data_IF_337962652062
#
_entry.id   IF_337962652062
#
_cell.length_a   1.000
_cell.length_b   1.000
_cell.length_c   1.000
_cell.angle_alpha   90.00
_cell.angle_beta   90.00
_cell.angle_gamma   90.00
#
_symmetry.space_group_name_H-M   'P 1'
#
loop_
_entity.id
_entity.type
_entity.pdbx_description
1 polymer ?
#
# COMPACT_ATOMS: atom_id res chain seq x y z
N UNK A 1 -22.00 38.75 39.18
CA UNK A 1 -22.11 38.57 37.74
C UNK A 1 -20.27 37.99 37.90
N UNK A 2 -19.59 37.28 38.46
CA UNK A 2 -17.99 37.64 38.34
C UNK A 2 -17.83 36.54 37.04
N UNK A 3 -17.13 36.73 35.85
CA UNK A 3 -16.51 36.01 34.79
C UNK A 3 -15.20 35.72 35.14
N UNK A 4 -14.65 34.30 35.78
CA UNK A 4 -13.65 34.41 35.46
C UNK A 4 -13.16 33.72 34.30
N UNK A 5 -12.15 33.95 33.61
CA UNK A 5 -11.86 33.73 32.53
C UNK A 5 -10.49 33.04 32.78
N UNK A 6 -10.46 31.46 32.41
CA UNK A 6 -8.97 30.39 32.55
C UNK A 6 -8.16 30.88 31.34
N UNK A 7 -7.20 31.49 32.03
CA UNK A 7 -5.75 31.71 31.07
C UNK A 7 -5.23 30.30 30.60
N UNK A 8 -5.20 29.49 29.84
CA UNK A 8 -4.37 28.16 28.97
C UNK A 8 -3.15 28.70 29.17
N UNK A 9 -1.88 28.71 29.51
CA UNK A 9 -0.73 28.61 29.48
C UNK A 9 -0.11 27.35 28.52
N UNK A 10 -0.16 27.51 27.15
CA UNK A 10 0.78 26.59 26.18
C UNK A 10 2.47 26.90 26.55
N UNK A 11 2.72 26.16 27.33
CA UNK A 11 4.08 25.09 27.40
C UNK A 11 4.58 24.82 26.16
N UNK A 12 5.17 25.68 24.89
CA UNK A 12 5.85 25.55 24.36
C UNK A 12 7.52 25.38 24.89
N UNK A 13 8.08 24.20 24.98
CA UNK A 13 9.37 23.70 25.41
C UNK A 13 10.50 24.05 24.13
N UNK A 14 11.44 24.51 24.43
CA UNK A 14 12.56 24.26 23.00
C UNK A 14 12.32 23.60 22.51
N UNK A 15 11.95 23.31 20.99
CA UNK A 15 12.43 22.09 20.03
C UNK A 15 14.18 21.97 20.79
N UNK A 16 14.29 20.50 20.27
CA UNK A 16 15.67 20.09 20.34
C UNK A 16 15.99 20.30 18.90
N UNK A 17 16.88 21.39 19.75
CA UNK A 17 18.36 21.75 19.03
C UNK A 17 19.18 20.78 18.42
N UNK A 18 19.22 20.59 17.12
CA UNK A 18 19.79 19.47 16.61
C UNK A 18 19.95 18.36 15.15
N UNK A 19 18.48 18.39 14.88
CA UNK A 19 17.77 16.95 14.14
C UNK A 19 18.76 18.39 12.92
N UNK A 20 19.96 17.01 12.40
CA UNK A 20 20.73 17.92 11.01
C UNK A 20 19.88 17.07 9.95
N UNK A 21 18.96 18.08 9.22
CA UNK A 21 18.20 17.46 8.25
C UNK A 21 19.21 16.42 7.00
N UNK A 22 18.56 15.84 6.50
CA UNK A 22 19.16 14.89 5.90
C UNK A 22 19.79 15.36 4.38
N UNK A 23 20.80 15.37 3.65
CA UNK A 23 20.90 15.73 2.95
C UNK A 23 20.03 15.68 1.35
N UNK A 24 19.36 15.05 1.58
CA UNK A 24 18.37 14.54 0.17
C UNK A 24 17.08 14.05 1.12
N UNK A 25 15.99 14.61 0.84
CA UNK A 25 14.65 14.13 1.68
C UNK A 25 13.60 14.27 0.75
N UNK A 26 12.59 13.63 -0.09
CA UNK A 26 11.81 13.46 -0.77
C UNK A 26 10.16 13.50 -0.65
N UNK A 27 9.07 13.70 -0.73
CA UNK A 27 8.29 13.77 -0.25
C UNK A 27 7.15 14.17 -1.32
N UNK A 28 5.99 13.30 -1.21
CA UNK A 28 4.87 12.79 -2.39
C UNK A 28 3.80 13.14 -2.08
N UNK A 29 2.84 14.41 -2.81
CA UNK A 29 1.37 14.32 -2.36
C UNK A 29 0.35 14.59 -3.28
N UNK A 30 -0.17 13.71 -3.82
CA UNK A 30 -0.51 12.70 -3.08
C UNK A 30 0.44 11.50 -3.50
N UNK A 31 0.21 10.89 -2.56
CA UNK A 31 1.38 9.13 -2.63
C UNK A 31 0.97 7.81 -3.74
N UNK A 32 -1.07 8.06 -3.99
CA UNK A 32 -1.54 7.53 -4.64
C UNK A 32 -3.02 8.71 -5.56
N UNK A 33 -2.61 7.93 -6.81
CA UNK A 33 -3.95 8.72 -7.62
C UNK A 33 -4.34 7.88 -8.39
N UNK A 34 -5.90 8.08 -8.68
CA UNK A 34 -6.57 7.47 -9.41
C UNK A 34 -7.06 8.28 -11.10
N UNK A 35 -6.86 7.46 -12.19
CA UNK A 35 -7.26 7.85 -12.91
C UNK A 35 -8.54 7.26 -13.95
N UNK A 36 -9.12 7.81 -14.17
CA UNK A 36 -10.31 6.93 -14.75
C UNK A 36 -10.80 7.42 -15.90
N UNK A 37 -10.55 6.42 -17.08
CA UNK A 37 -10.37 6.37 -19.14
C UNK A 37 -8.92 7.29 -18.95
N UNK A 38 -9.67 8.51 -20.20
CA UNK A 38 -8.79 9.53 -20.14
C UNK A 38 -8.87 10.92 -19.53
N UNK A 39 -7.81 11.05 -18.31
CA UNK A 39 -8.03 11.65 -17.48
C UNK A 39 -6.56 12.22 -16.71
N UNK A 40 -6.59 13.18 -15.83
CA UNK A 40 -5.39 13.75 -15.55
C UNK A 40 -5.45 13.79 -13.85
N UNK A 41 -4.58 14.29 -13.68
CA UNK A 41 -4.11 14.15 -12.06
C UNK A 41 -2.89 14.72 -11.57
N UNK A 42 -3.07 15.69 -10.70
CA UNK A 42 -1.14 16.48 -10.20
C UNK A 42 -0.96 16.00 -8.73
N UNK A 43 0.57 15.83 -9.21
CA UNK A 43 1.27 15.04 -7.94
C UNK A 43 2.26 16.47 -7.17
N UNK A 44 2.18 16.65 -6.20
CA UNK A 44 3.72 17.73 -5.70
C UNK A 44 4.86 16.54 -5.30
N UNK A 45 5.56 17.10 -5.32
CA UNK A 45 7.11 16.63 -5.03
C UNK A 45 7.59 17.80 -4.54
N UNK A 46 7.96 17.67 -2.87
CA UNK A 46 8.53 18.44 -1.93
C UNK A 46 9.77 18.20 -2.06
N UNK A 47 10.93 18.88 -1.89
CA UNK A 47 12.54 18.33 -1.26
C UNK A 47 12.82 19.04 0.52
N UNK A 48 12.79 18.48 1.13
CA UNK A 48 12.61 18.56 2.58
C UNK A 48 14.36 18.28 2.81
N UNK A 49 15.23 18.09 1.99
CA UNK A 49 16.43 18.13 2.19
C UNK A 49 17.75 19.06 2.51
N UNK A 50 18.48 19.23 3.02
CA UNK A 50 19.56 20.73 2.85
C UNK A 50 20.00 20.57 1.71
N UNK A 51 20.27 19.88 0.47
CA UNK A 51 20.30 20.13 -0.70
C UNK A 51 20.11 20.22 -1.75
N UNK A 52 20.17 21.28 -2.86
CA UNK A 52 19.40 20.90 -4.13
C UNK A 52 19.01 19.35 -4.52
N UNK A 53 18.34 19.10 -5.05
CA UNK A 53 18.15 18.13 -6.07
C UNK A 53 17.94 17.97 -7.09
N UNK A 54 18.31 17.13 -8.09
CA UNK A 54 17.59 16.84 -9.62
C UNK A 54 17.18 15.57 -9.86
N UNK A 55 16.06 14.98 -10.13
CA UNK A 55 15.42 13.75 -9.64
C UNK A 55 15.01 13.78 -11.45
N UNK A 56 14.95 12.69 -11.63
CA UNK A 56 14.33 12.04 -13.34
C UNK A 56 13.02 11.75 -12.89
N UNK A 57 11.54 11.82 -13.67
CA UNK A 57 10.42 11.38 -13.69
C UNK A 57 10.44 9.80 -14.85
N UNK A 58 9.79 8.78 -14.12
CA UNK A 58 9.38 7.85 -15.11
C UNK A 58 8.03 6.94 -14.82
N UNK A 59 7.91 5.92 -15.67
CA UNK A 59 7.00 5.56 -15.16
C UNK A 59 7.59 4.01 -15.17
N UNK A 60 6.62 2.79 -14.83
CA UNK A 60 7.23 1.36 -14.27
C UNK A 60 5.56 0.67 -13.53
N UNK A 61 6.29 -0.51 -14.21
CA UNK A 61 4.74 -1.49 -13.48
C UNK A 61 5.17 -1.84 -12.02
N UNK A 62 3.60 -2.19 -11.56
CA UNK A 62 3.43 -2.23 -9.70
C UNK A 62 3.01 -3.94 -9.74
N UNK A 63 3.93 -4.40 -8.84
CA UNK A 63 3.17 -5.84 -8.25
C UNK A 63 3.39 -5.16 -6.57
N UNK A 64 2.20 -6.82 -6.13
CA UNK A 64 2.66 -6.52 -4.29
C UNK A 64 3.03 -8.03 -4.48
N UNK A 65 3.77 -7.79 -3.52
CA UNK A 65 4.40 -9.34 -3.25
C UNK A 65 3.39 -10.51 -2.34
N UNK A 66 3.41 -11.23 -1.78
CA UNK A 66 2.59 -12.27 -1.30
C UNK A 66 2.17 -11.62 0.40
N UNK A 67 3.10 -10.71 0.81
CA UNK A 67 2.83 -10.17 1.91
C UNK A 67 2.81 -8.71 1.76
N UNK A 68 2.66 -8.16 0.55
CA UNK A 68 1.93 -6.54 0.56
C UNK A 68 3.01 -5.71 0.16
N UNK A 69 4.23 -6.38 -0.12
CA UNK A 69 5.49 -5.61 0.07
C UNK A 69 5.74 -4.84 -1.46
N UNK A 70 5.54 -3.94 -2.01
CA UNK A 70 5.91 -3.30 -2.96
C UNK A 70 6.63 -3.96 -3.97
N UNK A 71 6.54 -3.75 -5.35
CA UNK A 71 7.43 -4.45 -6.10
C UNK A 71 7.45 -3.33 -7.78
N UNK A 72 8.81 -3.10 -8.18
CA UNK A 72 8.58 -2.60 -9.02
C UNK A 72 9.17 -3.48 -10.14
N UNK A 73 8.02 -3.76 -11.31
CA UNK A 73 8.18 -4.51 -12.16
C UNK A 73 8.38 -3.48 -13.85
N UNK A 74 9.43 -4.84 -14.19
CA UNK A 74 10.00 -4.02 -15.35
C UNK A 74 8.36 -4.07 -16.76
N UNK A 75 9.10 -3.02 -17.31
CA UNK A 75 8.55 -3.17 -18.99
C UNK A 75 8.16 -4.36 -19.43
N UNK A 76 7.10 -5.40 -20.38
CA UNK A 76 7.56 -6.15 -21.11
C UNK A 76 6.32 -7.31 -20.26
N UNK A 77 6.42 -7.52 -18.98
CA UNK A 77 5.13 -8.46 -17.95
C UNK A 77 3.97 -7.91 -18.61
N UNK A 78 3.26 -9.10 -18.44
CA UNK A 78 1.66 -8.64 -18.46
C UNK A 78 1.01 -7.36 -17.25
N UNK A 79 1.87 -7.52 -16.34
CA UNK A 79 1.05 -6.80 -15.25
C UNK A 79 2.04 -5.51 -15.10
N UNK A 80 2.66 -5.06 -16.58
CA UNK A 80 3.05 -4.09 -16.91
C UNK A 80 2.42 -2.68 -18.06
N UNK A 81 1.79 -3.38 -18.39
CA UNK A 81 0.98 -2.69 -18.99
C UNK A 81 0.62 -0.96 -19.20
N UNK A 82 0.08 -1.00 -17.82
CA UNK A 82 -0.24 0.20 -17.61
C UNK A 82 0.08 1.38 -17.23
N UNK A 83 1.95 0.77 -17.20
CA UNK A 83 2.80 2.04 -17.05
C UNK A 83 3.01 2.90 -18.41
N UNK A 84 2.92 2.05 -20.20
CA UNK A 84 2.57 2.35 -21.22
C UNK A 84 1.78 3.59 -21.07
N UNK A 85 0.60 3.38 -20.48
CA UNK A 85 -0.67 4.47 -20.47
C UNK A 85 -0.76 5.53 -19.93
N UNK A 86 0.21 5.68 -19.50
CA UNK A 86 0.93 6.45 -18.24
C UNK A 86 1.76 7.48 -18.49
N UNK A 87 1.11 8.78 -19.40
CA UNK A 87 2.49 10.10 -19.44
C UNK A 87 2.81 11.25 -18.34
N UNK A 88 3.83 11.44 -17.71
CA UNK A 88 4.03 12.39 -16.98
C UNK A 88 4.81 13.27 -17.35
N UNK A 89 4.64 14.45 -16.99
CA UNK A 89 5.39 15.68 -17.06
C UNK A 89 5.41 16.58 -15.88
N UNK A 90 7.11 17.08 -15.39
CA UNK A 90 7.68 16.79 -16.52
C UNK A 90 8.76 16.25 -16.34
N UNK A 91 9.55 15.73 -17.16
CA UNK A 91 10.37 14.35 -16.76
C UNK A 91 11.53 14.16 -16.35
N UNK A 92 11.73 15.53 -15.66
CA UNK A 92 12.86 15.59 -14.79
C UNK A 92 12.31 17.29 -14.06
N UNK A 93 12.59 16.93 -12.63
CA UNK A 93 12.28 18.50 -11.86
C UNK A 93 14.15 18.37 -11.43
N UNK A 94 14.05 19.86 -10.57
CA UNK A 94 15.39 20.27 -10.09
C UNK A 94 14.55 21.25 -9.09
N UNK A 95 14.89 20.77 -7.80
CA UNK A 95 13.92 21.30 -6.38
C UNK A 95 15.54 22.08 -5.67
N UNK A 96 15.05 23.16 -5.13
CA UNK A 96 16.25 23.70 -3.74
C UNK A 96 15.52 23.29 -2.69
N UNK A 97 16.17 23.18 -1.52
CA UNK A 97 15.88 22.72 -0.20
C UNK A 97 14.49 23.64 -0.27
N UNK A 98 13.21 22.62 0.72
CA UNK A 98 12.45 23.46 1.06
C UNK A 98 11.00 23.51 -0.57
N UNK A 99 11.72 23.41 -1.60
CA UNK A 99 10.34 23.75 -2.48
C UNK A 99 10.12 22.46 -3.30
N UNK A 100 9.10 22.89 -3.47
CA UNK A 100 8.14 21.82 -4.06
C UNK A 100 7.36 22.24 -5.85
N UNK A 101 7.65 20.76 -6.65
CA UNK A 101 7.43 20.78 -7.97
C UNK A 101 6.14 19.95 -7.99
N UNK A 102 5.91 20.43 -9.59
CA UNK A 102 4.55 19.73 -9.55
C UNK A 102 4.81 18.83 -10.67
N UNK A 103 4.16 17.52 -10.60
CA UNK A 103 3.99 16.64 -11.58
C UNK A 103 2.54 16.78 -12.12
N UNK A 104 2.47 16.31 -13.25
CA UNK A 104 1.12 16.11 -13.97
C UNK A 104 1.05 14.73 -14.71
N UNK A 105 0.38 13.91 -14.21
CA UNK A 105 0.02 12.26 -14.07
C UNK A 105 -1.43 12.51 -15.12
N UNK A 106 -1.18 11.97 -16.49
CA UNK A 106 -2.59 11.46 -17.27
C UNK A 106 -2.57 10.12 -17.77
N UNK A 107 -3.21 9.40 -18.02
CA UNK A 107 -3.80 8.47 -18.62
C UNK A 107 -3.95 8.17 -20.19
N UNK A 108 -3.81 7.95 -21.22
CA UNK A 108 -4.36 7.41 -22.12
C UNK A 108 -4.35 5.91 -22.38
N UNK A 109 -5.76 5.27 -22.39
CA UNK A 109 -6.32 3.95 -22.59
C UNK A 109 -5.75 4.00 -23.71
N UNK A 110 -5.40 2.74 -24.30
CA UNK A 110 -6.00 2.03 -25.65
C UNK A 110 -7.30 1.57 -25.89
N UNK A 111 -7.96 1.61 -26.74
CA UNK A 111 -8.66 0.78 -27.40
C UNK A 111 -8.97 -0.37 -27.03
N UNK A 112 -10.02 -1.17 -26.69
CA UNK A 112 -9.89 -2.62 -26.21
C UNK A 112 -9.47 -2.94 -24.84
N UNK A 113 -8.79 -2.45 -24.38
CA UNK A 113 -8.24 -2.10 -22.70
C UNK A 113 -9.04 -3.04 -21.89
N UNK A 114 -8.98 -4.07 -21.26
CA UNK A 114 -9.61 -4.93 -20.18
C UNK A 114 -10.27 -3.98 -19.51
N UNK A 115 -11.77 -3.53 -18.94
CA UNK A 115 -12.47 -3.06 -17.64
C UNK A 115 -11.98 -3.78 -16.31
N UNK A 116 -11.59 -2.53 -15.37
CA UNK A 116 -11.01 -2.97 -14.47
C UNK A 116 -9.76 -1.61 -13.59
N UNK A 117 -8.53 -2.24 -12.54
CA UNK A 117 -8.10 -1.24 -12.50
C UNK A 117 -6.63 -2.00 -13.26
N UNK A 118 -5.96 -0.93 -13.57
CA UNK A 118 -4.70 -1.86 -14.00
C UNK A 118 -3.83 -0.35 -13.27
N UNK A 119 -2.82 -1.20 -12.22
CA UNK A 119 -2.38 -0.55 -11.56
C UNK A 119 -0.43 -0.62 -11.94
N UNK A 120 -0.02 1.10 -11.39
CA UNK A 120 1.66 1.44 -12.16
C UNK A 120 1.65 2.27 -11.24
N UNK A 121 3.16 2.60 -11.45
CA UNK A 121 4.25 3.64 -10.82
C UNK A 121 4.55 4.63 -11.62
N UNK A 122 4.39 6.03 -10.94
CA UNK A 122 5.51 6.74 -11.48
C UNK A 122 6.43 7.42 -10.28
N UNK A 123 7.78 6.89 -11.15
CA UNK A 123 8.54 6.67 -9.99
C UNK A 123 9.58 8.33 -10.75
N UNK A 124 10.36 8.54 -9.02
CA UNK A 124 11.03 9.89 -9.05
C UNK A 124 12.43 9.65 -8.50
N UNK A 125 13.21 9.78 -9.17
CA UNK A 125 14.35 9.10 -8.85
C UNK A 125 15.57 10.56 -8.60
N UNK A 126 16.54 10.40 -7.62
CA UNK A 126 17.30 11.36 -8.10
C UNK A 126 18.55 11.11 -8.42
N UNK A 127 19.44 11.91 -9.13
CA UNK A 127 20.86 11.88 -9.77
C UNK A 127 21.87 11.88 -8.11
N UNK A 128 22.42 10.30 -8.52
CA UNK A 128 23.77 10.51 -7.45
C UNK A 128 24.36 12.21 -7.26
N UNK A 129 24.54 12.96 -6.14
CA UNK A 129 25.12 13.50 -6.06
C UNK A 129 26.40 13.39 -5.45
N UNK A 130 27.79 13.44 -6.16
CA UNK A 130 29.25 12.94 -6.01
C UNK A 130 29.79 14.13 -4.72
N UNK A 131 29.61 14.01 -3.56
CA UNK A 131 29.66 14.32 -1.81
C UNK A 131 30.22 13.44 -1.30
N UNK A 132 31.94 13.20 -1.00
CA UNK A 132 32.36 12.99 -0.07
C UNK A 132 32.33 11.30 -0.35
N UNK A 133 32.45 10.84 -1.84
CA UNK A 133 32.38 9.03 -2.11
C UNK A 133 31.49 8.48 -1.47
N UNK A 134 30.10 8.62 -1.11
CA UNK A 134 28.75 7.96 -1.14
C UNK A 134 28.33 8.55 -1.62
N UNK A 135 27.74 7.86 -2.72
CA UNK A 135 26.90 8.17 -3.77
C UNK A 135 25.06 7.80 -3.16
N UNK A 136 24.68 8.28 -2.93
CA UNK A 136 22.88 8.91 -2.30
C UNK A 136 22.14 8.54 -3.44
N UNK A 137 21.01 7.49 -4.20
CA UNK A 137 20.53 7.55 -4.58
C UNK A 137 18.94 7.33 -4.10
N UNK A 138 17.75 8.26 -4.00
CA UNK A 138 16.51 8.00 -3.53
C UNK A 138 16.31 7.87 -4.89
N UNK A 139 14.84 6.92 -4.03
CA UNK A 139 13.67 6.79 -5.26
C UNK A 139 12.01 6.75 -4.41
N UNK A 140 11.47 7.34 -5.10
CA UNK A 140 9.91 7.60 -4.65
C UNK A 140 9.23 7.23 -5.45
N UNK A 141 8.20 6.29 -4.92
CA UNK A 141 7.30 5.16 -6.15
C UNK A 141 5.60 6.21 -5.60
N UNK A 142 5.26 6.55 -6.71
CA UNK A 142 4.16 6.95 -6.41
C UNK A 142 3.12 5.82 -6.98
N UNK A 143 2.16 5.54 -6.58
CA UNK A 143 0.85 4.41 -6.99
C UNK A 143 0.22 5.08 -7.92
N UNK A 144 -0.41 4.36 -9.05
CA UNK A 144 -1.15 5.33 -10.16
C UNK A 144 -2.65 4.13 -10.45
N UNK A 145 -3.46 3.47 -10.27
CA UNK A 145 -4.07 2.86 -10.33
C UNK A 145 -5.38 3.71 -11.55
N UNK A 146 -5.13 3.23 -13.20
CA UNK A 146 -5.53 3.36 -14.23
C UNK A 146 -7.02 2.61 -14.12
N UNK A 147 -8.04 3.17 -14.01
CA UNK A 147 -9.19 2.55 -14.20
C UNK A 147 -9.66 2.64 -15.55
N UNK A 148 -10.16 1.33 -16.36
CA UNK A 148 -10.44 1.59 -17.38
C UNK A 148 -12.36 1.13 -17.60
N UNK A 149 -13.54 1.86 -17.49
CA UNK A 149 -14.54 2.12 -17.35
C UNK A 149 -15.34 0.69 -17.96
N UNK A 150 -15.81 0.48 -17.79
CA UNK A 150 -16.87 -1.20 -18.13
C UNK A 150 -17.26 -2.18 -16.86
N UNK A 151 -17.35 -3.26 -17.70
CA UNK A 151 -17.74 -4.21 -15.89
C UNK A 151 -17.05 -4.55 -14.83
N UNK A 152 -16.96 -4.04 -14.23
CA UNK A 152 -16.92 -4.31 -13.00
C UNK A 152 -17.09 -5.75 -11.89
N UNK A 153 -16.02 -6.64 -11.93
CA UNK A 153 -16.20 -7.50 -11.39
C UNK A 153 -15.18 -7.73 -9.82
N UNK A 154 -16.27 -8.18 -8.88
CA UNK A 154 -15.70 -8.13 -7.44
C UNK A 154 -15.72 -9.38 -7.28
N UNK A 155 -14.17 -10.16 -6.92
CA UNK A 155 -14.50 -11.73 -6.94
C UNK A 155 -12.93 -12.21 -5.96
N UNK A 156 -13.41 -12.24 -4.62
CA UNK A 156 -12.67 -12.93 -3.70
C UNK A 156 -12.20 -14.36 -3.05
N UNK A 157 -11.23 -15.05 -2.92
CA UNK A 157 -11.66 -16.35 -2.61
C UNK A 157 -10.39 -16.73 -1.19
N UNK A 158 -11.31 -17.41 0.17
CA UNK A 158 -10.11 -17.61 0.80
C UNK A 158 -9.56 -18.96 0.30
N UNK A 159 -8.13 -19.34 0.26
CA UNK A 159 -7.64 -20.55 0.05
C UNK A 159 -7.20 -21.59 0.68
N UNK A 160 -6.43 -20.69 1.62
CA UNK A 160 -6.21 -21.31 2.59
C UNK A 160 -5.22 -20.72 3.92
N UNK A 161 -5.11 -21.54 4.95
CA UNK A 161 -5.04 -21.05 6.58
C UNK A 161 -3.87 -21.96 6.78
N UNK A 162 -3.09 -21.62 7.54
CA UNK A 162 -1.55 -22.31 8.19
C UNK A 162 -1.00 -21.37 9.20
N UNK A 163 -0.91 -22.20 10.20
CA UNK A 163 -0.22 -21.42 11.59
C UNK A 163 1.31 -21.54 10.75
N UNK A 164 1.94 -20.06 11.26
CA UNK A 164 3.17 -20.08 11.55
C UNK A 164 3.97 -19.96 12.58
N UNK A 165 4.70 -20.46 13.37
CA UNK A 165 5.93 -20.23 14.30
C UNK A 165 6.81 -19.50 13.84
N UNK A 166 6.43 -18.26 14.92
CA UNK A 166 7.74 -17.24 14.89
C UNK A 166 8.13 -17.45 16.26
N UNK A 167 9.87 -16.87 16.82
CA UNK A 167 10.36 -16.73 17.50
C UNK A 167 9.66 -16.15 19.12
N UNK A 168 8.95 -14.85 18.30
CA UNK A 168 8.37 -13.99 19.18
C UNK A 168 6.83 -13.80 19.32
N UNK A 169 5.80 -14.36 18.31
CA UNK A 169 4.32 -14.38 18.34
C UNK A 169 3.73 -15.48 16.48
N UNK A 170 3.09 -16.60 17.74
CA UNK A 170 2.54 -17.19 16.43
C UNK A 170 1.46 -16.54 15.85
N UNK A 171 1.81 -16.79 14.46
CA UNK A 171 0.84 -15.89 13.72
C UNK A 171 -0.21 -17.17 12.78
N UNK A 172 -1.11 -16.77 12.10
CA UNK A 172 -2.10 -17.27 11.16
C UNK A 172 -1.79 -16.30 10.06
N UNK A 173 -1.45 -17.64 9.09
CA UNK A 173 -1.44 -17.31 7.44
C UNK A 173 -2.33 -17.44 6.61
N UNK A 174 -3.45 -16.27 6.18
CA UNK A 174 -4.63 -16.82 5.90
C UNK A 174 -4.17 -16.16 3.87
N UNK A 175 -4.33 -17.04 3.15
CA UNK A 175 -4.31 -16.96 1.31
C UNK A 175 -5.46 -16.55 1.11
N UNK A 176 -5.49 -15.45 0.58
CA UNK A 176 -6.28 -14.87 -0.07
C UNK A 176 -6.34 -14.67 -2.01
N UNK A 177 -7.44 -14.91 -2.48
CA UNK A 177 -6.51 -14.55 -3.81
C UNK A 177 -8.27 -13.17 -4.78
N UNK A 178 -7.52 -12.30 -5.23
CA UNK A 178 -8.60 -12.00 -6.24
C UNK A 178 -8.36 -12.23 -7.38
N UNK A 179 -9.77 -12.71 -7.56
CA UNK A 179 -9.91 -13.09 -8.81
C UNK A 179 -10.92 -11.82 -10.22
N UNK A 180 -11.21 -10.55 -9.44
CA UNK A 180 -12.13 -9.77 -10.16
C UNK A 180 -11.01 -9.09 -11.01
N UNK A 181 -11.50 -7.82 -11.47
CA UNK A 181 -10.77 -6.69 -12.07
C UNK A 181 -10.81 -5.83 -11.30
N UNK A 182 -11.12 -5.42 -10.01
CA UNK A 182 -10.54 -4.34 -9.06
C UNK A 182 -10.02 -4.66 -8.46
N UNK A 183 -8.85 -3.47 -7.74
CA UNK A 183 -7.99 -3.87 -6.54
C UNK A 183 -8.89 -4.06 -5.37
N UNK A 184 -8.69 -4.36 -4.70
CA UNK A 184 -9.59 -4.62 -3.17
C UNK A 184 -8.87 -4.65 -2.10
N UNK A 185 -9.30 -4.55 -0.53
CA UNK A 185 -8.64 -4.55 0.48
C UNK A 185 -9.48 -5.04 1.35
N UNK A 186 -8.93 -5.76 2.18
CA UNK A 186 -9.34 -6.67 3.43
C UNK A 186 -8.69 -5.96 4.22
N UNK A 187 -9.28 -6.19 5.65
CA UNK A 187 -8.80 -6.11 6.95
C UNK A 187 -9.79 -6.06 7.67
N UNK A 188 -9.92 -4.92 9.40
CA UNK A 188 -10.65 -4.75 10.39
C UNK A 188 -12.60 -4.37 9.61
N UNK A 189 -12.96 -5.12 9.91
CA UNK A 189 -14.52 -4.43 9.23
C UNK A 189 -14.95 -5.23 8.14
N UNK A 190 -14.07 -5.81 7.25
CA UNK A 190 -14.35 -6.61 5.85
C UNK A 190 -14.03 -8.41 6.41
N UNK A 191 -13.21 -8.20 6.89
CA UNK A 191 -12.19 -9.90 7.37
C UNK A 191 -12.76 -9.85 9.09
N UNK A 192 -12.98 -10.77 9.34
CA UNK A 192 -13.00 -11.87 10.97
C UNK A 192 -12.48 -12.96 11.07
N UNK A 193 -11.83 -13.03 12.09
CA UNK A 193 -11.23 -14.53 12.42
C UNK A 193 -11.59 -14.58 13.69
N UNK A 194 -12.35 -16.16 13.51
CA UNK A 194 -12.18 -16.41 15.38
C UNK A 194 -12.01 -18.10 15.38
N UNK A 195 -10.99 -18.19 16.53
CA UNK A 195 -10.81 -19.15 16.30
C UNK A 195 -11.51 -19.88 17.86
N UNK A 196 -11.51 -21.58 17.72
CA UNK A 196 -12.55 -21.98 18.73
C UNK A 196 -11.25 -23.15 18.70
N UNK A 197 -11.70 -23.86 20.34
CA UNK A 197 -11.47 -25.34 20.44
C UNK A 197 -12.38 -25.80 21.28
N UNK A 198 -12.40 -26.98 21.20
CA UNK A 198 -13.53 -27.96 22.04
C UNK A 198 -14.87 -27.16 21.52
N UNK A 199 -14.78 -26.76 20.57
CA UNK A 199 -15.93 -25.76 20.56
C UNK A 199 -16.48 -24.51 20.70
N UNK A 200 -15.33 -24.37 22.03
CA UNK A 200 -15.13 -22.59 22.45
C UNK A 200 -14.27 -21.58 22.02
N UNK A 201 -14.80 -20.54 21.91
CA UNK A 201 -13.78 -19.35 21.29
C UNK A 201 -13.05 -19.07 22.49
N UNK A 202 -11.93 -19.17 21.54
CA UNK A 202 -10.46 -18.60 22.30
C UNK A 202 -9.46 -17.46 21.78
N UNK A 203 -10.05 -17.06 20.66
CA UNK A 203 -9.54 -16.25 20.61
C UNK A 203 -10.33 -15.09 19.64
N UNK A 204 -10.30 -14.13 18.76
CA UNK A 204 -10.58 -12.87 18.07
C UNK A 204 -9.47 -11.86 17.51
N UNK A 205 -8.71 -12.89 17.36
CA UNK A 205 -7.29 -11.89 16.32
C UNK A 205 -7.85 -10.80 15.37
N UNK A 206 -7.14 -9.63 15.02
CA UNK A 206 -7.51 -8.57 14.27
C UNK A 206 -6.65 -8.92 13.14
N UNK A 207 -7.23 -8.84 12.09
CA UNK A 207 -6.45 -9.19 10.89
C UNK A 207 -5.65 -7.64 10.49
N UNK A 208 -4.41 -7.19 9.95
CA UNK A 208 -4.12 -6.02 9.38
C UNK A 208 -4.92 -5.11 8.46
N UNK A 209 -4.11 -4.33 7.64
CA UNK A 209 -5.01 -3.90 6.50
C UNK A 209 -4.03 -4.62 5.20
N UNK A 210 -5.04 -5.09 4.29
CA UNK A 210 -4.36 -5.56 3.22
C UNK A 210 -4.68 -5.07 1.98
N UNK A 211 -3.91 -4.96 0.90
CA UNK A 211 -4.01 -4.82 -0.79
C UNK A 211 -3.90 -5.86 -1.48
N UNK A 212 -5.39 -6.01 -2.31
CA UNK A 212 -4.72 -7.05 -3.48
C UNK A 212 -5.02 -6.48 -4.83
N UNK A 213 -4.61 -6.54 -5.55
CA UNK A 213 -4.68 -5.73 -6.93
C UNK A 213 -5.14 -6.75 -8.00
N UNK A 214 -5.86 -6.78 -8.53
CA UNK A 214 -6.73 -7.32 -9.63
C UNK A 214 -5.93 -8.78 -10.21
N UNK A 215 -6.64 -9.93 -10.08
CA UNK A 215 -5.86 -11.37 -10.53
C UNK A 215 -4.38 -11.61 -9.55
N UNK A 216 -4.78 -11.24 -8.15
CA UNK A 216 -3.33 -11.43 -7.21
C UNK A 216 -4.03 -12.47 -6.39
N UNK A 217 -2.43 -12.57 -5.50
CA UNK A 217 -2.67 -13.42 -4.45
C UNK A 217 -2.01 -12.34 -3.17
N UNK A 218 -2.70 -12.22 -1.92
CA UNK A 218 -1.85 -12.27 -0.86
C UNK A 218 -2.00 -13.20 0.33
N UNK A 219 -0.79 -13.19 1.61
CA UNK A 219 -0.93 -13.86 2.52
C UNK A 219 -0.93 -12.84 3.60
N UNK A 220 -2.59 -12.77 3.92
CA UNK A 220 -2.52 -12.15 5.49
C UNK A 220 -1.78 -12.38 6.55
N UNK A 221 -0.88 -12.05 7.21
CA UNK A 221 -0.29 -12.45 8.44
C UNK A 221 -1.49 -11.72 9.84
N UNK A 222 -1.94 -12.92 10.75
CA UNK A 222 -2.71 -12.67 11.55
C UNK A 222 -1.98 -12.95 13.11
N UNK A 223 -1.59 -12.07 13.77
CA UNK A 223 -1.42 -12.37 15.43
C UNK A 223 -2.33 -12.51 16.02
N UNK A 224 -2.20 -13.74 16.73
CA UNK A 224 -2.91 -14.26 17.93
C UNK A 224 -1.82 -14.58 18.73
N UNK A 225 -2.81 -14.06 20.29
CA UNK A 225 -2.42 -14.40 21.57
C UNK A 225 -2.88 -15.55 22.17
N UNK A 226 -2.20 -15.84 22.98
CA UNK A 226 -2.52 -17.25 23.65
C UNK A 226 -1.47 -18.36 23.16
N UNK A 227 -1.85 -19.45 23.95
CA UNK A 227 -1.15 -20.90 23.93
C UNK A 227 -2.36 -22.23 23.10
N UNK A 228 -2.15 -22.02 22.03
CA UNK A 228 -3.08 -22.55 20.89
C UNK A 228 -2.35 -24.28 21.43
N UNK A 229 -2.78 -25.23 21.37
CA UNK A 229 -2.65 -26.50 21.46
C UNK A 229 -3.25 -27.83 21.14
N UNK A 230 -3.06 -28.74 20.02
CA UNK A 230 -3.94 -29.46 19.82
C UNK A 230 -4.94 -29.18 18.52
N UNK A 231 -6.23 -29.47 18.08
CA UNK A 231 -7.13 -29.18 17.61
C UNK A 231 -7.65 -28.14 17.65
N UNK A 232 -7.29 -26.98 16.49
CA UNK A 232 -8.16 -25.40 16.73
C UNK A 232 -9.19 -25.67 15.33
N UNK A 233 -10.34 -25.13 15.56
CA UNK A 233 -11.33 -24.59 14.48
C UNK A 233 -10.70 -23.30 14.22
N UNK A 234 -10.82 -22.70 12.58
CA UNK A 234 -10.73 -21.49 12.84
C UNK A 234 -11.68 -21.08 11.58
N UNK A 235 -12.64 -20.16 12.19
CA UNK A 235 -13.84 -19.45 11.46
C UNK A 235 -13.20 -18.06 10.86
N UNK A 236 -13.38 -18.30 9.27
CA UNK A 236 -13.11 -17.29 8.96
C UNK A 236 -14.74 -16.33 8.00
N UNK A 237 -14.74 -14.98 8.27
CA UNK A 237 -15.52 -14.28 7.49
C UNK A 237 -14.92 -13.36 6.52
N UNK A 238 -15.06 -13.17 5.40
CA UNK A 238 -14.95 -12.18 4.38
C UNK A 238 -15.68 -11.81 3.75
N UNK A 239 -16.53 -10.09 4.03
CA UNK A 239 -16.74 -9.49 3.09
C UNK A 239 -16.75 -8.94 1.87
N UNK A 240 -17.65 -9.09 0.73
CA UNK A 240 -17.30 -8.78 -0.41
C UNK A 240 -18.65 -8.09 -0.67
N UNK A 241 -18.35 -6.85 -1.02
CA UNK A 241 -19.84 -6.05 -1.47
C UNK A 241 -20.69 -6.52 0.07
N UNK A 242 -21.71 -7.07 -0.73
CA UNK A 242 -23.15 -7.22 0.16
C UNK A 242 -22.81 -8.98 0.86
N UNK A 243 -21.96 -9.87 0.21
CA UNK A 243 -22.11 -11.13 -0.05
C UNK A 243 -20.72 -11.39 1.37
N UNK A 244 -21.01 -12.50 1.59
CA UNK A 244 -20.37 -12.69 2.98
C UNK A 244 -19.53 -14.26 2.78
N UNK A 245 -18.31 -14.63 2.20
CA UNK A 245 -17.53 -15.92 2.27
C UNK A 245 -17.44 -15.83 3.63
N UNK A 246 -17.82 -17.39 3.58
CA UNK A 246 -17.46 -18.29 5.00
C UNK A 246 -16.84 -19.54 4.35
N UNK A 247 -15.58 -19.66 5.32
CA UNK A 247 -14.82 -20.80 5.65
C UNK A 247 -14.10 -21.54 6.66
N UNK A 248 -14.52 -22.75 7.11
CA UNK A 248 -14.43 -23.19 8.59
C UNK A 248 -12.73 -23.64 8.13
N UNK A 249 -11.57 -23.98 8.60
CA UNK A 249 -10.31 -24.75 8.63
C UNK A 249 -10.21 -25.27 9.94
N UNK A 250 -9.53 -26.64 9.60
CA UNK A 250 -9.26 -27.36 11.07
C UNK A 250 -7.57 -27.01 10.85
N UNK A 251 -7.12 -27.17 12.05
CA UNK A 251 -5.93 -26.59 12.35
C UNK A 251 -5.19 -27.85 13.34
N UNK A 252 -3.92 -28.22 13.36
CA UNK A 252 -3.13 -29.06 14.04
C UNK A 252 -1.93 -28.31 14.66
N UNK A 253 -2.16 -27.45 16.32
CA UNK A 253 -1.44 -26.62 16.64
C UNK A 253 -0.55 -27.68 17.56
N UNK A 254 0.95 -28.02 17.19
CA UNK A 254 1.67 -28.86 17.98
C UNK A 254 2.01 -28.19 19.17
#
# INVERSE_FOLDING_TARGET
MIATALAVASLLGPAPAGATQPPVALAASPVRVRLIGKSTQTVRITNWGASRVVADVGTAGFALGLHGRPRVVRRGSGSSLAASWIAVRPRRLTLAPGRTGTLTVSSIVPRGANPGDHPALVLVATRPSEREGVAVRMRIGIVVDVRVPGTIVHRLALRGLRVRRSSHVPMLELSVTNRGNVTERIGPGRLRVVLLQRGRVVARPHPGRRELLPRSRAVEQIPYGGRLTGQVTVLVELREGVHMIRRRFHLRVE
#
